data_IF_745257611121
#
_entry.id   IF_745257611121
#
_cell.length_a   1.000
_cell.length_b   1.000
_cell.length_c   1.000
_cell.angle_alpha   90.00
_cell.angle_beta   90.00
_cell.angle_gamma   90.00
#
_symmetry.space_group_name_H-M   'P 1'
#
loop_
_entity.id
_entity.type
_entity.pdbx_description
1 polymer ?
#
# COMPACT_ATOMS: atom_id res chain seq x y z
N UNK A 1 31.41 25.16 -27.09
CA UNK A 1 30.45 24.91 -27.28
C UNK A 1 30.11 23.84 -26.98
N UNK A 2 29.28 23.32 -25.84
CA UNK A 2 28.37 21.83 -25.49
C UNK A 2 26.76 22.02 -25.96
N UNK A 3 26.28 21.63 -26.05
CA UNK A 3 25.22 20.72 -26.21
C UNK A 3 24.70 19.63 -25.48
N UNK A 4 24.89 18.91 -24.23
CA UNK A 4 24.41 17.92 -23.65
C UNK A 4 22.65 18.24 -23.31
N UNK A 5 22.25 17.81 -24.27
CA UNK A 5 20.80 17.37 -24.11
C UNK A 5 20.06 16.02 -23.67
N UNK A 6 20.65 16.42 -21.74
CA UNK A 6 20.05 15.45 -21.14
C UNK A 6 18.47 15.60 -20.69
N UNK A 7 17.96 15.03 -21.29
CA UNK A 7 16.31 14.84 -20.85
C UNK A 7 16.06 13.96 -20.16
N UNK A 8 15.45 14.76 -19.16
CA UNK A 8 15.06 14.28 -17.88
C UNK A 8 13.97 13.54 -17.49
N UNK A 9 13.90 12.36 -17.25
CA UNK A 9 13.06 11.13 -17.53
C UNK A 9 12.48 10.69 -15.71
N UNK A 10 11.92 11.83 -15.21
CA UNK A 10 10.86 11.85 -14.19
C UNK A 10 9.51 11.31 -14.66
N UNK A 11 9.08 10.18 -14.43
CA UNK A 11 7.74 9.81 -14.99
C UNK A 11 7.36 8.52 -14.02
N UNK A 12 6.46 9.15 -13.26
CA UNK A 12 5.11 8.32 -12.74
C UNK A 12 5.65 6.50 -12.30
N UNK A 13 5.75 6.45 -10.82
CA UNK A 13 6.32 4.97 -10.11
C UNK A 13 4.91 4.81 -10.44
N UNK A 14 4.46 3.91 -11.28
CA UNK A 14 3.08 3.17 -11.28
C UNK A 14 3.76 1.43 -11.30
N UNK A 15 3.10 0.52 -10.75
CA UNK A 15 3.61 -0.76 -10.43
C UNK A 15 4.27 -1.59 -11.23
N UNK A 16 4.68 -1.09 -12.19
CA UNK A 16 5.17 -2.08 -13.35
C UNK A 16 6.83 -1.79 -12.82
N UNK A 17 6.95 -0.37 -12.00
CA UNK A 17 8.19 -0.46 -11.43
C UNK A 17 8.71 -2.10 -10.46
N UNK A 18 7.93 -2.70 -10.36
CA UNK A 18 8.14 -4.10 -9.52
C UNK A 18 8.77 -4.88 -10.76
N UNK A 19 7.90 -5.32 -11.87
CA UNK A 19 8.72 -5.77 -13.11
C UNK A 19 10.20 -4.70 -13.18
N UNK A 20 10.19 -3.75 -12.81
CA UNK A 20 11.60 -3.20 -13.48
C UNK A 20 12.63 -3.29 -11.69
N UNK A 21 11.96 -3.77 -10.61
CA UNK A 21 13.04 -3.95 -9.43
C UNK A 21 13.28 -5.82 -9.76
N UNK A 22 12.40 -6.27 -9.96
CA UNK A 22 12.40 -7.65 -9.85
C UNK A 22 13.35 -8.31 -10.89
N UNK A 23 14.32 -7.35 -11.56
CA UNK A 23 15.80 -8.18 -12.25
C UNK A 23 16.86 -8.50 -10.58
N UNK A 24 16.61 -9.00 -10.08
CA UNK A 24 17.40 -10.13 -9.06
C UNK A 24 18.61 -10.18 -10.72
N UNK A 25 20.11 -9.65 -9.81
CA UNK A 25 21.17 -9.24 -11.11
C UNK A 25 21.09 -10.98 -11.48
N UNK A 26 20.45 -11.07 -12.96
CA UNK A 26 20.71 -12.18 -13.32
C UNK A 26 22.15 -12.57 -13.67
N UNK A 27 22.75 -13.32 -13.05
CA UNK A 27 24.07 -13.94 -13.38
C UNK A 27 24.02 -14.75 -13.96
N UNK A 28 24.00 -14.33 -15.37
CA UNK A 28 24.13 -14.56 -16.78
C UNK A 28 25.35 -15.74 -16.89
N UNK A 29 25.67 -16.99 -16.78
CA UNK A 29 26.52 -17.71 -17.21
C UNK A 29 27.45 -17.75 -17.82
N UNK A 30 27.11 -16.65 -18.91
CA UNK A 30 28.20 -16.12 -19.76
C UNK A 30 29.46 -16.16 -19.66
N UNK A 31 30.06 -15.00 -20.40
CA UNK A 31 31.37 -14.06 -20.16
C UNK A 31 30.84 -12.98 -19.49
N UNK A 32 31.76 -12.64 -18.20
CA UNK A 32 31.56 -11.65 -17.45
C UNK A 32 32.14 -10.11 -18.21
N UNK A 33 31.25 -9.64 -17.95
CA UNK A 33 31.28 -7.76 -18.73
C UNK A 33 31.77 -7.08 -17.74
N UNK A 34 32.90 -6.32 -18.00
CA UNK A 34 33.89 -5.43 -16.62
C UNK A 34 33.78 -3.95 -17.36
N UNK A 35 32.67 -3.31 -16.35
CA UNK A 35 33.06 -1.83 -17.03
C UNK A 35 34.08 -0.80 -16.48
N UNK A 36 34.43 0.04 -17.05
CA UNK A 36 35.39 1.04 -16.99
C UNK A 36 35.81 1.12 -15.38
N UNK A 37 34.74 1.12 -14.47
CA UNK A 37 35.46 1.30 -13.15
C UNK A 37 36.30 -0.21 -12.76
N UNK A 38 36.01 -0.73 -13.70
CA UNK A 38 37.10 -2.70 -13.18
C UNK A 38 36.32 -3.43 -12.28
N UNK A 39 35.18 -3.24 -12.58
CA UNK A 39 33.69 -3.89 -11.41
C UNK A 39 33.37 -4.56 -12.35
N UNK A 40 32.61 -5.70 -12.44
CA UNK A 40 31.70 -6.78 -13.40
C UNK A 40 30.34 -5.87 -13.27
N UNK A 41 30.12 -5.37 -14.89
CA UNK A 41 28.74 -4.61 -15.46
C UNK A 41 27.42 -5.73 -14.80
N UNK A 42 27.21 -5.46 -14.26
CA UNK A 42 25.20 -6.43 -14.11
C UNK A 42 24.46 -6.21 -15.46
N UNK A 43 24.10 -7.58 -15.58
CA UNK A 43 23.07 -7.75 -16.05
C UNK A 43 21.63 -6.82 -16.02
N UNK A 44 21.42 -5.91 -16.67
CA UNK A 44 19.91 -5.12 -16.66
C UNK A 44 19.34 -5.44 -18.03
N UNK A 45 17.96 -4.84 -17.69
CA UNK A 45 16.88 -5.16 -18.91
C UNK A 45 16.01 -3.53 -18.59
N UNK A 46 16.14 -2.82 -20.06
CA UNK A 46 15.50 -1.55 -20.42
C UNK A 46 13.99 -1.58 -20.24
N UNK A 47 13.53 -0.57 -20.28
CA UNK A 47 12.70 0.43 -19.65
C UNK A 47 12.54 1.12 -20.44
N UNK A 48 13.08 1.63 -21.40
CA UNK A 48 12.57 2.37 -22.54
C UNK A 48 11.57 2.03 -23.47
N UNK A 49 10.52 2.93 -24.08
CA UNK A 49 9.28 2.92 -24.96
C UNK A 49 10.20 2.01 -25.92
N UNK A 50 10.94 1.98 -26.49
CA UNK A 50 11.75 1.71 -27.78
C UNK A 50 12.42 0.04 -27.71
N UNK A 51 13.28 -0.08 -26.50
CA UNK A 51 14.27 -1.19 -26.00
C UNK A 51 12.97 -1.77 -24.73
N UNK A 52 12.16 -1.85 -24.67
CA UNK A 52 11.42 -2.60 -23.43
C UNK A 52 11.94 -4.08 -23.67
N UNK A 53 12.04 -4.27 -22.19
CA UNK A 53 12.14 -5.83 -22.05
C UNK A 53 13.87 -6.32 -22.67
N UNK A 54 14.24 -5.96 -23.35
CA UNK A 54 15.20 -5.58 -23.88
C UNK A 54 16.66 -5.81 -22.97
N UNK A 55 17.75 -6.89 -23.30
CA UNK A 55 18.53 -6.51 -21.29
C UNK A 55 19.87 -6.16 -22.27
N UNK A 56 20.26 -5.67 -21.38
CA UNK A 56 22.49 -4.99 -21.60
C UNK A 56 23.23 -4.93 -20.17
N UNK A 57 24.49 -5.53 -20.19
CA UNK A 57 25.40 -5.41 -19.18
C UNK A 57 25.49 -3.27 -19.26
N UNK A 58 25.28 -3.33 -18.02
CA UNK A 58 25.90 -1.41 -17.41
C UNK A 58 26.62 -1.18 -16.47
N UNK A 59 27.17 -0.47 -16.42
CA UNK A 59 27.96 -0.14 -15.03
C UNK A 59 27.00 -0.07 -13.91
N UNK A 60 26.76 -0.80 -12.81
CA UNK A 60 26.04 -0.57 -11.44
C UNK A 60 25.81 0.63 -11.30
N UNK A 61 26.14 1.91 -11.39
CA UNK A 61 26.35 3.27 -11.03
C UNK A 61 25.28 3.72 -11.85
N UNK A 62 24.79 2.89 -13.24
CA UNK A 62 24.38 3.60 -14.44
C UNK A 62 23.09 4.64 -14.22
N UNK A 63 22.36 4.31 -13.07
CA UNK A 63 21.13 4.92 -12.87
C UNK A 63 21.58 5.94 -11.82
N UNK A 64 22.53 6.16 -11.39
CA UNK A 64 22.39 7.17 -10.42
C UNK A 64 23.36 8.71 -11.10
N UNK A 65 23.84 8.72 -12.26
CA UNK A 65 24.34 9.60 -13.22
C UNK A 65 26.34 9.64 -13.07
N UNK A 66 26.07 8.96 -11.92
CA UNK A 66 27.38 8.51 -11.66
C UNK A 66 28.53 7.51 -12.25
N UNK A 67 27.73 7.15 -12.92
CA UNK A 67 28.62 5.47 -13.45
C UNK A 67 29.30 5.92 -14.49
N UNK A 68 30.27 4.58 -15.04
CA UNK A 68 31.31 5.16 -16.15
C UNK A 68 31.14 5.25 -17.43
N UNK A 69 30.08 5.36 -18.18
CA UNK A 69 28.96 4.89 -19.22
C UNK A 69 29.36 3.92 -19.70
N UNK A 70 29.90 2.44 -19.12
CA UNK A 70 29.52 1.63 -19.79
C UNK A 70 28.24 1.44 -20.21
N UNK A 71 28.23 0.48 -21.30
CA UNK A 71 26.91 -0.21 -21.56
C UNK A 71 27.50 -0.87 -23.13
N UNK A 72 25.98 -1.97 -23.07
CA UNK A 72 26.34 -3.09 -24.28
C UNK A 72 25.30 -3.76 -24.12
N UNK A 73 24.76 -4.00 -25.42
CA UNK A 73 23.62 -4.99 -25.49
C UNK A 73 23.82 -6.11 -25.49
N UNK A 74 22.93 -7.03 -25.16
CA UNK A 74 23.29 -8.49 -24.57
C UNK A 74 22.34 -9.16 -25.85
N UNK A 75 20.85 -8.27 -25.80
CA UNK A 75 19.64 -8.91 -27.05
C UNK A 75 20.00 -8.17 -28.64
N UNK A 76 19.42 -8.52 -29.07
CA UNK A 76 19.32 -7.76 -30.92
C UNK A 76 18.38 -7.22 -30.68
N UNK A 77 18.69 -5.89 -31.92
CA UNK A 77 17.15 -5.01 -31.71
C UNK A 77 16.20 -5.93 -32.28
N UNK A 78 14.56 -5.49 -31.31
CA UNK A 78 13.78 -5.86 -31.61
C UNK A 78 13.05 -5.07 -32.76
N UNK A 79 12.37 -5.98 -33.70
CA UNK A 79 11.39 -5.58 -34.77
C UNK A 79 10.41 -4.54 -34.46
N UNK A 80 9.74 -3.38 -34.99
CA UNK A 80 8.56 -2.60 -34.92
C UNK A 80 7.70 -3.34 -34.47
N UNK A 81 7.20 -4.46 -34.91
CA UNK A 81 5.60 -5.31 -34.37
C UNK A 81 6.05 -5.94 -33.18
N UNK A 82 6.97 -6.52 -32.54
CA UNK A 82 6.99 -6.86 -30.90
C UNK A 82 6.97 -5.86 -30.19
N UNK A 83 7.91 -4.43 -30.39
CA UNK A 83 7.94 -3.72 -29.66
C UNK A 83 6.61 -2.87 -29.27
N UNK A 84 5.62 -2.50 -30.52
CA UNK A 84 4.40 -2.17 -30.27
C UNK A 84 3.69 -2.72 -29.45
N UNK A 85 3.59 -4.23 -29.61
CA UNK A 85 2.46 -5.12 -28.99
C UNK A 85 3.09 -5.16 -27.49
N UNK A 86 4.57 -5.14 -27.21
CA UNK A 86 4.66 -5.33 -25.39
C UNK A 86 4.26 -3.68 -24.47
N UNK A 87 4.54 -2.35 -25.79
CA UNK A 87 3.70 -1.07 -25.54
C UNK A 87 2.31 -1.31 -25.33
N UNK A 88 1.60 -1.67 -26.41
CA UNK A 88 0.21 -2.08 -25.99
C UNK A 88 -0.37 -2.34 -24.76
N UNK A 89 0.37 -3.81 -24.61
CA UNK A 89 0.38 -4.97 -23.34
C UNK A 89 0.71 -4.23 -21.67
N UNK A 90 1.54 -3.34 -22.03
CA UNK A 90 1.91 -2.57 -20.67
C UNK A 90 0.83 -1.59 -20.35
N UNK A 91 0.62 -1.26 -20.98
CA UNK A 91 -0.60 -0.22 -21.26
C UNK A 91 -1.81 -0.81 -20.92
N UNK A 92 -2.21 -2.00 -21.21
CA UNK A 92 -3.54 -2.22 -20.77
C UNK A 92 -3.37 -2.54 -19.00
N UNK A 93 -2.48 -3.14 -19.18
CA UNK A 93 -1.61 -4.07 -17.88
C UNK A 93 -1.85 -2.32 -16.51
N UNK A 94 -1.30 -1.62 -17.00
CA UNK A 94 -1.34 -0.01 -16.17
C UNK A 94 -2.75 0.23 -16.13
N UNK A 95 -3.58 0.30 -16.76
CA UNK A 95 -4.88 1.11 -16.81
C UNK A 95 -5.42 -0.26 -16.51
N UNK A 96 -5.86 -1.46 -16.23
CA UNK A 96 -6.00 -2.74 -15.09
C UNK A 96 -5.78 -2.56 -13.80
N UNK A 97 -4.66 -1.84 -13.52
CA UNK A 97 -4.00 -2.27 -12.19
C UNK A 97 -4.99 -0.78 -11.65
N UNK A 98 -4.72 0.16 -12.49
CA UNK A 98 -4.92 1.46 -11.85
C UNK A 98 -6.23 1.36 -11.48
N UNK A 99 -7.42 1.12 -12.17
CA UNK A 99 -8.76 0.71 -12.56
C UNK A 99 -9.10 -0.44 -11.07
N UNK A 100 -8.53 -1.00 -10.63
CA UNK A 100 -8.47 -1.92 -9.49
C UNK A 100 -7.63 -1.45 -8.15
N UNK A 101 -7.03 -0.23 -8.27
CA UNK A 101 -6.22 0.40 -7.25
C UNK A 101 -7.57 1.64 -6.99
N UNK A 102 -8.19 2.03 -7.64
CA UNK A 102 -9.19 2.90 -7.71
C UNK A 102 -10.41 2.17 -6.90
N UNK A 103 -10.70 1.34 -7.58
CA UNK A 103 -11.83 0.38 -6.75
C UNK A 103 -11.62 -0.34 -5.24
N UNK A 104 -10.51 -0.58 -5.22
CA UNK A 104 -9.71 -0.98 -3.46
C UNK A 104 -10.51 -0.16 -2.84
N UNK A 105 -9.76 1.63 -2.97
CA UNK A 105 -9.98 2.69 -2.66
C UNK A 105 -11.36 2.92 -2.11
N UNK A 106 -12.11 2.72 -3.45
CA UNK A 106 -13.77 3.01 -3.03
C UNK A 106 -14.48 1.83 -2.49
N UNK A 107 -14.04 0.49 -2.17
CA UNK A 107 -14.31 -0.49 -1.21
C UNK A 107 -14.04 -0.16 0.02
N UNK A 108 -12.50 0.27 0.13
CA UNK A 108 -11.96 0.43 1.53
C UNK A 108 -12.61 1.71 2.51
N UNK A 109 -12.65 3.20 1.59
CA UNK A 109 -13.65 4.23 2.08
C UNK A 109 -15.35 3.49 2.17
N UNK A 110 -15.91 2.96 1.67
CA UNK A 110 -17.06 2.35 2.38
C UNK A 110 -17.26 1.56 3.36
N UNK A 111 -16.39 0.65 3.62
CA UNK A 111 -16.44 -0.08 4.85
C UNK A 111 -16.05 0.89 5.79
N UNK A 112 -14.76 1.79 5.77
CA UNK A 112 -14.74 2.76 6.36
C UNK A 112 -15.45 3.65 6.97
N UNK A 113 -16.63 4.00 6.02
CA UNK A 113 -18.25 4.76 6.36
C UNK A 113 -18.89 4.18 6.90
N UNK A 114 -19.54 2.92 6.46
CA UNK A 114 -19.85 2.06 7.43
C UNK A 114 -19.84 1.64 8.74
N UNK A 115 -18.29 1.55 8.79
CA UNK A 115 -18.10 0.91 10.42
C UNK A 115 -18.48 2.16 11.50
N UNK A 116 -17.93 3.54 11.09
CA UNK A 116 -18.16 4.60 11.62
C UNK A 116 -20.02 4.60 12.04
N UNK A 117 -20.57 4.65 10.69
CA UNK A 117 -21.73 4.75 11.30
C UNK A 117 -22.38 3.58 12.38
N UNK A 118 -21.77 2.20 11.57
CA UNK A 118 -22.41 1.32 13.42
C UNK A 118 -21.66 1.21 14.37
N UNK A 119 -20.77 2.30 14.58
CA UNK A 119 -19.68 2.50 15.82
C UNK A 119 -20.66 3.35 16.39
N UNK A 120 -21.18 4.93 15.95
CA UNK A 120 -22.07 5.92 16.50
C UNK A 120 -23.36 5.15 16.77
N UNK A 121 -23.80 4.04 15.90
CA UNK A 121 -25.00 3.33 16.41
C UNK A 121 -25.10 2.58 17.49
N UNK A 122 -23.65 1.73 17.99
CA UNK A 122 -23.27 1.42 19.13
C UNK A 122 -23.18 1.80 20.21
N UNK A 123 -22.32 3.57 20.07
CA UNK A 123 -22.48 4.42 21.33
C UNK A 123 -23.84 4.69 21.77
N UNK A 124 -24.82 5.11 20.84
CA UNK A 124 -25.77 5.31 21.29
C UNK A 124 -26.76 4.09 22.29
N UNK A 125 -26.85 3.16 21.70
CA UNK A 125 -27.39 1.82 22.17
C UNK A 125 -26.98 1.64 23.59
N UNK A 126 -25.43 2.03 24.25
CA UNK A 126 -24.82 2.03 25.33
C UNK A 126 -25.04 3.30 26.04
N UNK A 127 -25.36 4.18 25.38
CA UNK A 127 -26.00 5.31 26.96
C UNK A 127 -27.30 5.31 27.08
N UNK A 128 -28.17 4.18 26.13
CA UNK A 128 -29.49 3.74 26.46
C UNK A 128 -29.52 2.93 27.47
N UNK A 129 -28.65 1.84 27.54
CA UNK A 129 -28.01 0.87 28.59
C UNK A 129 -27.84 1.80 29.65
N UNK A 130 -27.10 2.83 29.69
CA UNK A 130 -26.67 3.47 31.24
C UNK A 130 -28.10 4.07 31.62
N UNK A 131 -28.51 4.71 30.98
CA UNK A 131 -29.80 5.37 31.08
C UNK A 131 -30.78 4.56 31.99
N UNK A 132 -30.77 3.05 31.06
CA UNK A 132 -32.00 2.35 31.96
C UNK A 132 -31.50 1.66 33.62
N UNK A 133 -29.60 1.61 33.41
CA UNK A 133 -29.08 0.86 34.76
C UNK A 133 -29.25 1.89 35.46
N UNK A 134 -28.99 3.50 35.56
CA UNK A 134 -29.31 4.19 36.83
C UNK A 134 -30.60 4.19 37.07
N UNK A 135 -31.56 3.86 36.13
CA UNK A 135 -33.36 3.77 36.98
C UNK A 135 -33.39 2.60 37.76
N UNK A 136 -32.76 1.98 37.34
CA UNK A 136 -32.87 0.29 38.11
C UNK A 136 -32.13 0.36 39.31
N UNK A 137 -31.13 1.12 39.53
CA UNK A 137 -30.57 1.22 40.91
C UNK A 137 -31.42 2.55 41.50
N UNK A 138 -31.18 3.49 40.99
CA UNK A 138 -32.25 4.14 42.24
C UNK A 138 -33.69 4.04 42.39
N UNK A 139 -34.00 3.00 41.81
CA UNK A 139 -35.57 2.23 42.73
C UNK A 139 -35.07 1.14 43.18
N UNK A 140 -33.55 0.42 43.15
CA UNK A 140 -33.29 -0.53 44.09
C UNK A 140 -32.76 0.35 45.30
N UNK A 141 -32.50 1.16 45.10
CA UNK A 141 -31.64 1.93 46.66
C UNK A 141 -33.01 2.46 47.07
N UNK A 142 -34.22 3.00 46.35
CA UNK A 142 -35.35 3.69 47.32
C UNK A 142 -36.02 1.99 47.92
N UNK A 143 -35.77 0.91 47.30
CA UNK A 143 -36.67 -0.07 47.95
C UNK A 143 -35.84 -0.70 48.81
N UNK A 144 -34.66 -0.64 49.06
CA UNK A 144 -33.24 -1.37 50.34
C UNK A 144 -34.12 0.01 51.51
N UNK A 145 -34.07 1.13 50.85
CA UNK A 145 -34.26 2.35 52.50
C UNK A 145 -35.95 1.95 53.06
N UNK A 146 -36.31 1.79 52.20
CA UNK A 146 -37.62 1.40 53.12
C UNK A 146 -37.72 0.41 53.67
N UNK A 147 -37.23 -0.90 53.07
CA UNK A 147 -37.35 -2.10 54.25
C UNK A 147 -36.68 -1.95 55.34
N UNK A 148 -34.98 -0.96 55.00
CA UNK A 148 -34.28 -0.30 56.41
C UNK A 148 -35.17 0.15 57.20
N UNK A 149 -35.86 1.00 56.68
CA UNK A 149 -36.51 2.44 57.90
C UNK A 149 -37.57 1.43 58.14
N UNK A 150 -38.69 0.47 57.68
CA UNK A 150 -39.73 -0.33 58.47
C UNK A 150 -39.30 -1.60 59.15
N UNK A 151 -38.01 -1.82 58.73
CA UNK A 151 -37.06 -2.88 59.89
C UNK A 151 -36.82 -1.92 61.17
N UNK A 152 -36.62 -0.78 60.69
CA UNK A 152 -35.77 -0.09 62.55
C UNK A 152 -37.02 0.64 62.75
N UNK A 153 -38.20 0.62 62.65
CA UNK A 153 -39.27 1.17 63.09
C UNK A 153 -40.31 -0.38 63.79
N UNK A 154 -39.80 -1.52 63.51
CA UNK A 154 -40.23 -2.82 63.93
C UNK A 154 -39.44 -3.08 65.56
N UNK A 155 -38.18 -2.83 64.97
CA UNK A 155 -37.30 -3.24 66.11
C UNK A 155 -37.42 -2.39 67.28
N UNK A 156 -37.16 -1.21 67.02
CA UNK A 156 -38.37 0.22 68.23
C UNK A 156 -39.28 -0.31 68.88
N UNK A 157 -40.31 -0.31 68.01
CA UNK A 157 -41.52 -0.86 68.79
C UNK A 157 -41.52 -2.62 69.55
N UNK A 158 -40.81 -3.21 69.42
CA UNK A 158 -40.31 -4.39 70.39
C UNK A 158 -39.85 -3.72 71.36
N UNK A 159 -38.81 -3.15 71.15
CA UNK A 159 -37.80 -2.65 72.67
C UNK A 159 -38.38 -1.86 73.69
N UNK A 160 -39.29 -1.20 72.79
CA UNK A 160 -40.31 0.01 73.87
C UNK A 160 -41.36 -0.10 74.06
#
# INVERSE_FOLDING_TARGET
MGDSSASSMNGSQGRVARLRRGGRQLQYEGQARICHCGMVAPLCTSSTEQNLGRRFFGCRNYQKGIGCGFFQWLDGEMGARPTQVINELVGYVDRYDDGNVMQRRGIENQVYVNVEEKIADIGLSMEKIDSRLKKVEGRLGLAIYGLLFTWLLIVVYIVC
#
